data_IF_574911171769
#
_entry.id   IF_574911171769
#
_cell.length_a   1.000
_cell.length_b   1.000
_cell.length_c   1.000
_cell.angle_alpha   90.00
_cell.angle_beta   90.00
_cell.angle_gamma   90.00
#
_symmetry.space_group_name_H-M   'P 1'
#
loop_
_entity.id
_entity.type
_entity.pdbx_description
1 polymer ?
#
# COMPACT_ATOMS: atom_id res chain seq x y z
N UNK A 1 -77.90 6.73 -31.67
CA UNK A 1 -77.01 6.12 -30.92
C UNK A 1 -75.46 6.11 -30.33
N UNK A 2 -75.01 7.16 -29.62
CA UNK A 2 -74.14 7.49 -29.26
C UNK A 2 -73.18 6.64 -28.13
N UNK A 3 -72.35 6.12 -28.54
CA UNK A 3 -71.53 5.45 -27.59
C UNK A 3 -70.46 6.16 -26.84
N UNK A 4 -70.67 6.19 -25.28
CA UNK A 4 -69.52 7.03 -24.54
C UNK A 4 -68.99 6.37 -23.88
N UNK A 5 -67.62 6.19 -23.91
CA UNK A 5 -66.58 5.67 -23.36
C UNK A 5 -65.68 5.64 -22.12
N UNK A 6 -65.40 5.49 -21.49
CA UNK A 6 -65.10 5.81 -20.15
C UNK A 6 -63.47 5.95 -20.03
N UNK A 7 -62.71 7.23 -19.86
CA UNK A 7 -61.65 7.16 -19.80
C UNK A 7 -61.12 6.76 -17.92
N UNK A 8 -60.63 5.24 -18.04
CA UNK A 8 -59.81 5.03 -17.28
C UNK A 8 -58.52 5.92 -16.72
N UNK A 9 -58.46 6.42 -15.80
CA UNK A 9 -57.35 7.40 -15.24
C UNK A 9 -55.84 6.59 -14.48
N UNK A 10 -55.44 6.54 -14.86
CA UNK A 10 -54.80 5.62 -14.00
C UNK A 10 -53.87 6.87 -12.79
N UNK A 11 -54.04 6.60 -11.55
CA UNK A 11 -53.12 7.12 -10.88
C UNK A 11 -52.54 6.62 -10.53
N UNK A 12 -50.64 7.16 -10.77
CA UNK A 12 -49.63 6.69 -11.03
C UNK A 12 -49.14 6.82 -9.32
N UNK A 13 -49.19 5.57 -8.22
CA UNK A 13 -48.59 5.34 -7.28
C UNK A 13 -47.00 6.11 -7.35
N UNK A 14 -46.75 7.68 -6.41
CA UNK A 14 -45.74 7.39 -5.67
C UNK A 14 -45.21 6.08 -4.69
N UNK A 15 -44.00 5.86 -5.13
CA UNK A 15 -43.11 4.98 -4.58
C UNK A 15 -42.38 5.40 -3.26
N UNK A 16 -43.46 5.36 -2.09
CA UNK A 16 -42.90 5.57 -1.04
C UNK A 16 -41.40 5.80 -0.59
N UNK A 17 -40.06 5.84 -1.00
CA UNK A 17 -38.91 5.11 -0.58
C UNK A 17 -38.97 5.15 1.09
N UNK A 18 -39.19 4.39 1.36
CA UNK A 18 -38.71 4.84 3.26
C UNK A 18 -37.36 4.78 3.26
N UNK A 19 -37.56 6.13 4.27
CA UNK A 19 -36.09 7.35 4.11
C UNK A 19 -35.26 6.05 5.14
N UNK A 20 -33.86 5.72 4.57
CA UNK A 20 -33.32 5.14 4.52
C UNK A 20 -32.88 5.59 6.61
N UNK A 21 -32.61 4.21 6.63
CA UNK A 21 -32.54 4.55 8.33
C UNK A 21 -31.16 4.33 8.64
N UNK A 22 -30.29 5.75 8.95
CA UNK A 22 -29.05 5.82 9.31
C UNK A 22 -29.13 4.91 10.54
N UNK A 23 -28.39 4.08 10.60
CA UNK A 23 -27.86 2.95 11.44
C UNK A 23 -27.28 3.87 12.60
N UNK A 24 -28.13 3.60 13.52
CA UNK A 24 -27.31 4.41 14.99
C UNK A 24 -25.84 4.00 15.11
N UNK A 25 -25.09 5.06 15.05
CA UNK A 25 -23.43 4.08 15.34
C UNK A 25 -23.21 3.77 16.93
N UNK A 26 -23.58 2.60 16.98
CA UNK A 26 -22.95 2.19 18.42
C UNK A 26 -21.50 2.24 18.95
N UNK A 27 -21.62 3.49 19.92
CA UNK A 27 -20.24 3.33 19.96
C UNK A 27 -19.79 2.45 21.36
N UNK A 28 -18.84 1.14 20.88
CA UNK A 28 -19.03 0.29 21.89
C UNK A 28 -17.71 0.73 22.40
N UNK A 29 -17.81 1.19 23.66
CA UNK A 29 -16.74 1.37 24.28
C UNK A 29 -15.91 2.23 24.53
N UNK A 30 -14.99 2.12 25.48
CA UNK A 30 -14.20 3.45 25.43
C UNK A 30 -12.93 3.33 24.53
N UNK A 31 -12.85 4.19 23.49
CA UNK A 31 -11.25 4.15 22.76
C UNK A 31 -10.14 3.86 23.88
N UNK A 32 -8.95 3.15 23.72
CA UNK A 32 -7.89 3.52 24.28
C UNK A 32 -7.28 4.68 24.25
N UNK A 33 -6.26 5.19 24.93
CA UNK A 33 -5.56 6.36 24.76
C UNK A 33 -4.51 6.34 23.67
N UNK A 34 -4.38 7.61 23.05
CA UNK A 34 -3.42 7.43 21.68
C UNK A 34 -2.20 6.73 22.30
N UNK A 35 -1.80 7.39 23.15
CA UNK A 35 -0.01 6.55 23.59
C UNK A 35 0.07 5.44 23.82
N UNK A 36 -1.15 4.82 24.65
CA UNK A 36 -1.40 3.11 24.70
C UNK A 36 -1.22 2.67 23.41
N UNK A 37 -2.03 3.27 22.44
CA UNK A 37 -2.45 2.19 20.95
C UNK A 37 -0.61 2.10 20.26
N UNK A 38 0.02 3.35 20.42
CA UNK A 38 0.99 3.72 19.41
C UNK A 38 1.66 2.62 20.28
N UNK A 39 2.12 2.56 21.69
CA UNK A 39 2.76 1.93 22.16
C UNK A 39 2.57 0.16 22.26
N UNK A 40 1.21 -0.24 21.86
CA UNK A 40 1.08 -1.32 21.14
C UNK A 40 1.29 -1.77 19.75
N UNK A 41 1.28 -0.64 18.72
CA UNK A 41 1.97 -1.10 17.75
C UNK A 41 3.51 -1.34 17.59
N UNK A 42 4.00 -0.30 18.09
CA UNK A 42 5.37 -0.06 18.18
C UNK A 42 6.00 -1.04 19.08
N UNK A 43 5.41 -1.83 19.82
CA UNK A 43 6.20 -3.10 20.84
C UNK A 43 6.50 -4.15 19.48
N UNK A 44 5.41 -4.40 18.72
CA UNK A 44 5.22 -5.26 17.40
C UNK A 44 6.00 -4.68 16.21
N UNK A 45 6.29 -3.17 15.89
CA UNK A 45 6.99 -3.38 14.49
C UNK A 45 8.21 -2.95 14.86
N UNK A 46 9.01 -2.37 16.61
CA UNK A 46 9.90 -2.02 16.64
C UNK A 46 11.10 -3.61 16.22
N UNK A 47 10.19 -4.77 16.38
CA UNK A 47 10.95 -6.01 16.63
C UNK A 47 11.14 -6.79 14.88
N UNK A 48 10.68 -5.73 14.20
CA UNK A 48 10.18 -6.29 12.67
C UNK A 48 11.28 -5.12 11.89
N UNK A 49 12.97 -5.08 12.52
CA UNK A 49 14.03 -4.38 11.49
C UNK A 49 14.45 -5.11 9.89
N UNK A 50 13.92 -5.56 9.97
CA UNK A 50 14.22 -6.63 8.60
C UNK A 50 13.48 -7.56 8.07
N UNK A 51 12.75 -8.17 7.46
CA UNK A 51 12.05 -9.46 6.78
C UNK A 51 12.48 -9.52 5.89
N UNK A 52 12.27 -10.73 5.25
CA UNK A 52 12.34 -11.45 4.52
C UNK A 52 11.36 -12.61 3.83
N UNK A 53 10.97 -12.74 2.96
CA UNK A 53 9.97 -13.81 2.36
C UNK A 53 9.78 -13.92 1.04
N UNK A 54 9.48 -15.77 0.96
CA UNK A 54 9.40 -16.33 -0.62
C UNK A 54 7.78 -15.61 -0.81
N UNK A 55 7.18 -14.89 -1.78
CA UNK A 55 5.80 -15.06 -2.08
C UNK A 55 4.92 -15.46 -3.16
N UNK A 56 3.69 -15.73 -3.29
CA UNK A 56 3.15 -16.03 -4.85
C UNK A 56 2.92 -14.44 -4.91
N UNK A 57 2.38 -14.14 -6.28
CA UNK A 57 2.07 -12.98 -6.47
C UNK A 57 0.84 -12.84 -7.95
N UNK A 58 0.21 -12.05 -7.81
CA UNK A 58 -1.02 -11.69 -9.43
C UNK A 58 -1.14 -10.30 -9.20
N UNK A 59 -0.90 -9.92 -10.34
CA UNK A 59 -0.88 -8.40 -10.87
C UNK A 59 -1.15 -8.23 -12.39
N UNK A 60 -2.44 -7.62 -12.33
CA UNK A 60 -3.27 -7.03 -13.37
C UNK A 60 -2.45 -5.48 -13.47
N UNK A 61 -1.63 -5.06 -15.02
CA UNK A 61 -0.95 -4.00 -15.02
C UNK A 61 -1.99 -3.52 -15.75
N UNK A 62 -1.99 -1.95 -15.99
CA UNK A 62 -2.98 -1.31 -17.16
C UNK A 62 -1.60 -0.33 -17.43
N UNK A 63 -1.46 -0.53 -18.80
CA UNK A 63 -0.08 0.46 -19.45
C UNK A 63 -1.05 1.78 -19.77
N UNK A 64 -0.09 2.60 -20.27
CA UNK A 64 -0.30 4.23 -21.00
C UNK A 64 -1.64 4.29 -21.77
N UNK A 65 -1.67 2.80 -22.65
CA UNK A 65 -2.27 2.67 -23.51
C UNK A 65 -3.72 1.89 -23.10
N UNK A 66 -4.02 1.78 -22.03
CA UNK A 66 -4.83 1.35 -21.42
C UNK A 66 -5.11 -0.09 -21.30
N UNK A 67 -3.89 -0.86 -21.86
CA UNK A 67 -3.97 -2.03 -21.94
C UNK A 67 -3.94 -2.93 -20.99
N UNK A 68 -4.19 -4.19 -20.28
CA UNK A 68 -4.28 -4.67 -19.11
C UNK A 68 -3.14 -6.38 -19.71
N UNK A 69 -2.16 -6.18 -18.65
CA UNK A 69 -0.80 -7.11 -18.65
C UNK A 69 -1.26 -7.73 -17.34
N UNK A 70 -1.93 -9.42 -17.54
CA UNK A 70 -1.54 -10.19 -16.42
C UNK A 70 -0.64 -10.70 -16.02
N UNK A 71 -0.04 -10.82 -14.78
CA UNK A 71 1.08 -11.37 -14.59
C UNK A 71 1.23 -12.09 -13.05
N UNK A 72 1.67 -13.46 -13.28
CA UNK A 72 1.36 -14.34 -11.70
C UNK A 72 2.73 -14.94 -11.86
N UNK A 73 3.28 -15.53 -10.34
CA UNK A 73 4.43 -16.28 -10.23
C UNK A 73 5.18 -16.27 -9.21
N UNK A 74 5.89 -17.01 -8.80
CA UNK A 74 6.72 -16.89 -7.35
C UNK A 74 7.55 -15.19 -7.43
N UNK A 75 7.96 -14.81 -6.21
CA UNK A 75 8.73 -13.61 -5.64
C UNK A 75 9.60 -13.81 -4.18
N UNK A 76 9.89 -13.05 -4.45
CA UNK A 76 10.86 -12.73 -3.02
C UNK A 76 10.71 -11.15 -2.29
N UNK A 77 9.96 -11.15 -0.78
CA UNK A 77 10.31 -9.93 -0.35
C UNK A 77 11.41 -9.86 0.29
N UNK A 78 12.24 -8.33 0.37
CA UNK A 78 13.60 -8.03 1.26
C UNK A 78 12.89 -6.56 1.61
N UNK A 79 13.02 -6.46 3.07
CA UNK A 79 12.92 -5.46 3.70
C UNK A 79 14.01 -5.26 4.48
N UNK A 80 14.11 -3.74 4.54
CA UNK A 80 14.91 -3.55 6.25
C UNK A 80 15.07 -1.89 6.10
N UNK A 81 14.42 -1.79 7.76
CA UNK A 81 14.02 -0.17 8.29
C UNK A 81 14.92 0.57 7.70
N UNK A 82 14.66 2.11 7.27
CA UNK A 82 13.53 2.56 6.94
C UNK A 82 12.62 2.30 6.01
N UNK A 83 13.66 2.82 4.96
CA UNK A 83 13.24 2.21 3.33
C UNK A 83 13.78 1.91 2.36
N UNK A 84 14.44 0.41 3.14
CA UNK A 84 15.15 -0.26 1.98
C UNK A 84 13.97 -1.54 1.60
N UNK A 85 13.58 -1.73 0.28
CA UNK A 85 12.65 -2.71 -0.32
C UNK A 85 13.47 -3.58 -1.36
N UNK A 86 12.98 -4.40 -1.71
CA UNK A 86 13.04 -4.86 -3.34
C UNK A 86 11.94 -5.88 -3.37
N UNK A 87 10.78 -6.07 -4.25
CA UNK A 87 10.09 -6.51 -4.36
C UNK A 87 10.39 -7.53 -5.84
N UNK A 88 10.76 -8.47 -5.94
CA UNK A 88 11.14 -9.48 -7.29
C UNK A 88 9.79 -10.46 -8.04
N UNK A 89 9.45 -10.50 -8.04
CA UNK A 89 8.47 -11.17 -9.18
C UNK A 89 9.18 -12.33 -10.38
N UNK A 90 8.89 -13.61 -10.36
CA UNK A 90 9.60 -14.37 -11.25
C UNK A 90 8.61 -15.27 -12.15
N UNK A 91 8.70 -15.74 -12.97
CA UNK A 91 8.40 -16.62 -13.93
C UNK A 91 8.84 -17.20 -14.99
N UNK A 92 8.42 -18.67 -14.37
CA UNK A 92 9.51 -20.11 -15.04
C UNK A 92 9.12 -19.82 -16.96
N UNK A 93 9.97 -19.99 -18.02
CA UNK A 93 11.22 -19.78 -17.97
C UNK A 93 11.34 -18.14 -18.60
N UNK A 94 10.28 -17.39 -18.25
CA UNK A 94 11.07 -16.27 -18.48
C UNK A 94 11.98 -15.40 -17.63
N UNK A 95 12.16 -15.93 -16.56
CA UNK A 95 12.73 -15.37 -15.32
C UNK A 95 12.23 -14.27 -14.00
N UNK A 96 12.81 -12.93 -14.08
CA UNK A 96 12.38 -12.22 -13.61
C UNK A 96 11.25 -10.94 -14.11
N UNK A 97 10.21 -10.94 -14.07
CA UNK A 97 9.17 -10.60 -14.29
C UNK A 97 8.77 -9.10 -14.21
N UNK A 98 9.08 -8.91 -12.98
CA UNK A 98 9.30 -7.64 -12.02
C UNK A 98 10.04 -7.54 -10.91
N UNK A 99 10.74 -5.70 -10.81
CA UNK A 99 11.23 -5.60 -10.01
C UNK A 99 11.20 -4.50 -9.16
N UNK A 100 9.98 -4.28 -8.06
CA UNK A 100 10.21 -3.20 -7.18
C UNK A 100 11.46 -3.20 -6.25
N UNK A 101 12.27 -1.89 -6.49
CA UNK A 101 12.65 -1.49 -5.81
C UNK A 101 13.07 0.03 -4.78
N UNK A 102 13.35 0.10 -3.47
CA UNK A 102 13.32 1.36 -3.04
C UNK A 102 14.39 1.10 -2.02
N UNK A 103 15.14 2.62 -1.89
CA UNK A 103 16.35 2.81 -0.47
C UNK A 103 15.95 3.76 -0.18
N UNK A 104 17.13 4.41 0.40
CA UNK A 104 17.43 5.47 0.96
C UNK A 104 17.55 7.13 -0.02
N UNK A 105 17.55 6.68 -0.94
CA UNK A 105 18.20 7.39 -2.12
C UNK A 105 16.94 7.45 -3.63
N UNK A 106 16.78 6.63 -4.30
CA UNK A 106 16.17 6.24 -5.24
C UNK A 106 15.27 4.81 -5.06
N UNK A 107 14.15 4.47 -6.11
CA UNK A 107 13.13 3.85 -6.16
C UNK A 107 13.28 3.38 -7.96
N UNK A 108 13.09 2.19 -7.65
CA UNK A 108 12.46 1.66 -9.73
C UNK A 108 11.18 0.84 -9.19
N UNK A 109 11.04 0.81 -11.10
CA UNK A 109 9.98 0.11 -10.97
C UNK A 109 10.53 -0.64 -12.58
N UNK A 110 10.94 -2.29 -12.60
CA UNK A 110 11.57 -2.67 -14.18
C UNK A 110 10.13 -3.67 -14.27
N UNK A 111 9.69 -3.66 -15.35
CA UNK A 111 8.47 -4.86 -16.31
C UNK A 111 9.01 -5.44 -17.22
N UNK A 112 9.19 -6.66 -17.31
CA UNK A 112 10.14 -7.34 -18.45
C UNK A 112 9.23 -9.02 -18.77
N UNK A 113 8.93 -9.43 -19.62
CA UNK A 113 8.44 -8.75 -20.77
C UNK A 113 7.70 -8.08 -21.36
N UNK A 114 6.74 -7.59 -20.70
CA UNK A 114 5.14 -7.49 -21.27
C UNK A 114 5.65 -5.88 -21.20
N UNK A 115 6.29 -4.78 -20.60
CA UNK A 115 6.66 -3.50 -21.11
C UNK A 115 7.89 -3.00 -21.31
N UNK A 116 8.93 -3.94 -21.15
CA UNK A 116 10.46 -3.81 -21.69
C UNK A 116 10.98 -2.41 -21.19
N UNK A 117 10.19 -1.89 -19.89
CA UNK A 117 10.39 -0.59 -19.23
C UNK A 117 11.02 -0.85 -17.69
N UNK A 118 12.08 0.25 -17.75
CA UNK A 118 12.83 0.70 -16.62
C UNK A 118 11.66 1.93 -16.14
N UNK A 119 11.24 2.01 -15.00
CA UNK A 119 11.00 3.89 -14.39
C UNK A 119 12.00 3.81 -13.34
N UNK A 120 12.58 4.62 -12.83
CA UNK A 120 13.08 5.10 -11.57
C UNK A 120 13.38 6.28 -11.25
N UNK A 121 13.46 7.14 -9.91
CA UNK A 121 13.81 8.13 -9.73
C UNK A 121 14.35 8.08 -8.18
N UNK A 122 14.65 10.00 -8.29
CA UNK A 122 14.97 9.87 -6.57
C UNK A 122 13.79 10.87 -5.71
N UNK A 123 13.76 10.25 -4.57
CA UNK A 123 12.72 11.05 -3.76
C UNK A 123 13.17 12.54 -3.66
N UNK A 124 14.24 13.43 -3.54
CA UNK A 124 14.29 14.48 -4.02
C UNK A 124 13.65 15.13 -5.11
N UNK A 125 13.42 13.91 -6.29
CA UNK A 125 12.67 14.63 -7.58
C UNK A 125 11.42 14.42 -7.66
N UNK A 126 10.86 13.35 -6.53
CA UNK A 126 9.80 12.84 -6.54
C UNK A 126 8.76 14.34 -6.06
N UNK A 127 9.25 14.90 -5.05
CA UNK A 127 8.74 16.10 -4.61
C UNK A 127 8.00 17.27 -5.17
N UNK A 128 8.97 16.76 -6.49
CA UNK A 128 8.71 18.16 -7.54
C UNK A 128 7.92 17.93 -8.69
N UNK A 129 7.35 16.59 -8.87
CA UNK A 129 6.72 16.14 -9.73
C UNK A 129 4.81 15.92 -9.60
N UNK A 130 4.00 16.24 -10.30
CA UNK A 130 2.79 15.81 -10.02
C UNK A 130 2.87 13.85 -10.86
N UNK A 131 2.43 13.39 -9.58
CA UNK A 131 2.63 12.25 -9.43
C UNK A 131 1.43 11.14 -10.43
N UNK A 132 0.57 11.64 -10.87
CA UNK A 132 -0.29 11.75 -12.11
C UNK A 132 -0.24 11.70 -12.86
N UNK A 133 1.12 12.44 -13.65
CA UNK A 133 2.07 12.82 -14.53
C UNK A 133 3.13 11.74 -14.74
N UNK A 134 3.47 10.77 -13.61
CA UNK A 134 4.57 9.90 -13.66
C UNK A 134 4.23 8.52 -14.91
N UNK A 135 3.30 8.58 -15.43
CA UNK A 135 2.80 7.46 -16.05
C UNK A 135 3.56 5.88 -15.31
N UNK A 136 3.83 5.84 -14.46
CA UNK A 136 4.23 4.26 -13.53
C UNK A 136 3.01 3.66 -13.29
N UNK A 137 2.87 2.66 -13.82
CA UNK A 137 1.52 1.86 -13.42
C UNK A 137 1.11 1.33 -12.06
N UNK A 138 2.61 1.22 -11.15
CA UNK A 138 2.77 0.92 -10.10
C UNK A 138 3.96 1.75 -9.52
N UNK A 139 3.49 2.60 -8.33
CA UNK A 139 4.65 3.81 -7.66
C UNK A 139 5.66 2.41 -6.91
N UNK A 140 6.61 2.65 -7.05
CA UNK A 140 7.54 1.64 -5.79
C UNK A 140 7.39 2.36 -4.72
N UNK A 141 7.50 3.65 -4.51
CA UNK A 141 7.55 4.26 -3.17
C UNK A 141 6.38 4.22 -2.04
N UNK A 142 5.40 4.05 -3.06
CA UNK A 142 4.10 3.60 -2.38
C UNK A 142 4.14 2.18 -1.76
N UNK A 143 4.56 1.23 -2.31
CA UNK A 143 4.57 -0.11 -2.04
C UNK A 143 5.27 -0.08 -0.39
N UNK A 144 6.47 0.32 -0.48
CA UNK A 144 7.43 0.30 1.05
C UNK A 144 6.01 0.82 2.02
N UNK A 145 5.48 1.67 1.77
CA UNK A 145 4.08 2.15 2.95
C UNK A 145 3.12 1.48 3.11
N UNK A 146 2.54 0.66 1.94
CA UNK A 146 1.40 -0.55 2.18
C UNK A 146 2.31 -2.01 3.68
N UNK A 147 3.62 -1.88 3.71
CA UNK A 147 3.52 -2.83 4.61
C UNK A 147 3.25 -2.75 6.27
N UNK A 148 3.06 -1.40 6.13
CA UNK A 148 2.59 -1.03 7.31
C UNK A 148 3.00 -1.39 9.12
N UNK A 149 4.67 -1.85 8.81
CA UNK A 149 5.72 -2.27 10.16
C UNK A 149 6.54 -1.51 10.48
N UNK A 150 6.64 -0.20 10.02
CA UNK A 150 7.08 1.10 10.63
C UNK A 150 6.32 1.74 11.57
N UNK A 151 7.38 1.50 13.01
CA UNK A 151 7.52 2.34 14.46
C UNK A 151 6.50 3.75 13.81
N UNK A 152 5.88 3.88 14.60
CA UNK A 152 4.80 4.94 14.78
C UNK A 152 5.67 6.22 15.48
N UNK A 153 5.86 7.48 14.97
CA UNK A 153 6.46 8.44 15.58
C UNK A 153 5.38 9.04 16.76
N UNK A 154 6.02 9.21 17.56
CA UNK A 154 5.41 10.12 19.01
C UNK A 154 6.06 11.50 18.97
N UNK A 155 6.93 12.15 18.56
CA UNK A 155 7.62 12.93 18.44
C UNK A 155 6.76 13.94 17.13
N UNK A 156 6.05 14.93 17.82
CA UNK A 156 5.03 15.93 16.85
C UNK A 156 6.31 17.17 15.98
N UNK A 157 7.70 16.86 16.03
CA UNK A 157 8.41 17.57 14.98
C UNK A 157 9.07 17.11 14.15
N UNK A 158 8.72 15.60 13.69
CA UNK A 158 8.90 14.76 12.73
C UNK A 158 7.81 14.56 12.15
N UNK A 159 8.39 14.72 10.18
CA UNK A 159 7.04 15.05 9.87
C UNK A 159 7.14 13.79 9.32
N UNK A 160 6.22 13.13 8.76
CA UNK A 160 4.70 13.48 8.90
C UNK A 160 4.57 13.03 10.05
N UNK A 161 3.51 13.98 10.57
CA UNK A 161 3.01 13.63 11.62
C UNK A 161 1.77 12.60 11.85
N UNK A 162 1.61 11.53 12.90
CA UNK A 162 0.22 10.64 12.95
C UNK A 162 -0.48 11.21 14.10
N UNK A 163 -1.88 11.09 13.59
CA UNK A 163 -3.03 11.35 14.31
C UNK A 163 -3.87 10.42 14.52
N UNK A 164 -4.23 10.47 15.42
CA UNK A 164 -5.39 8.93 15.97
C UNK A 164 -6.98 9.27 15.78
N UNK A 165 -7.90 8.54 15.19
CA UNK A 165 -9.37 8.39 15.39
C UNK A 165 -9.86 7.11 15.72
N UNK A 166 -10.60 6.85 16.61
CA UNK A 166 -11.19 5.68 16.53
C UNK A 166 -12.42 5.98 15.84
N UNK A 167 -12.55 4.74 15.14
CA UNK A 167 -14.04 4.49 14.10
C UNK A 167 -14.97 3.31 14.63
N UNK A 168 -16.00 3.58 15.28
CA UNK A 168 -16.19 2.37 15.85
C UNK A 168 -17.10 1.28 15.30
N UNK A 169 -17.75 1.80 14.21
CA UNK A 169 -18.37 0.93 12.83
C UNK A 169 -17.12 -0.21 12.40
N UNK A 170 -16.13 0.40 12.56
CA UNK A 170 -15.27 -0.70 11.90
C UNK A 170 -14.11 -1.23 13.05
N UNK A 171 -14.64 -0.62 14.22
CA UNK A 171 -13.57 -1.44 15.10
C UNK A 171 -12.73 -1.27 14.90
N UNK A 172 -12.08 -0.10 14.89
CA UNK A 172 -10.64 -0.01 14.27
C UNK A 172 -9.85 1.88 14.85
N UNK A 173 -8.48 1.59 14.96
CA UNK A 173 -7.97 3.04 15.42
C UNK A 173 -7.42 3.37 13.95
N UNK A 174 -7.46 4.21 13.27
CA UNK A 174 -7.51 4.93 12.07
C UNK A 174 -6.26 6.12 12.73
N UNK A 175 -4.87 6.19 12.10
CA UNK A 175 -3.53 6.84 12.61
C UNK A 175 -3.55 7.63 10.75
N UNK A 176 -3.99 8.77 10.79
CA UNK A 176 -3.71 9.43 9.31
C UNK A 176 -2.53 10.01 9.67
N UNK A 177 -1.18 10.10 9.14
CA UNK A 177 -0.16 11.03 8.83
C UNK A 177 -0.23 12.21 8.06
N UNK A 178 -0.02 12.82 8.71
CA UNK A 178 -0.18 14.86 8.08
C UNK A 178 1.19 15.58 7.59
N UNK A 179 1.55 15.81 6.46
CA UNK A 179 2.69 16.85 5.98
C UNK A 179 2.42 18.08 5.63
N UNK A 180 3.35 18.87 6.17
CA UNK A 180 3.27 20.20 6.05
C UNK A 180 3.73 20.70 4.59
N UNK A 181 2.90 21.59 3.41
CA UNK A 181 3.48 21.82 2.28
C UNK A 181 3.58 23.76 2.87
N UNK A 182 4.21 24.14 1.88
CA UNK A 182 4.37 25.09 2.14
C UNK A 182 2.92 26.51 2.45
N UNK A 183 2.22 25.82 1.58
CA UNK A 183 1.23 26.52 1.59
C UNK A 183 -0.62 25.97 2.22
N UNK A 184 0.16 24.72 2.95
CA UNK A 184 -1.11 23.53 3.77
C UNK A 184 -0.56 22.42 3.79
N UNK A 185 -1.17 22.10 4.92
CA UNK A 185 -1.46 20.50 5.49
C UNK A 185 -1.86 19.04 4.42
N UNK A 186 -1.46 18.49 4.18
CA UNK A 186 -2.15 17.15 3.38
C UNK A 186 -2.29 15.86 4.30
N UNK A 187 -2.88 15.28 4.39
CA UNK A 187 -2.81 13.73 4.27
C UNK A 187 -2.08 13.14 3.59
N UNK A 188 -1.09 12.23 3.64
CA UNK A 188 -0.20 11.85 2.91
C UNK A 188 -0.41 9.76 3.15
N UNK A 189 -0.87 9.53 4.72
CA UNK A 189 -0.70 8.38 4.52
C UNK A 189 -2.22 7.90 5.56
N UNK A 190 -2.97 6.46 5.46
CA UNK A 190 -3.60 6.76 6.96
C UNK A 190 -3.49 4.78 7.02
N UNK A 191 -3.78 4.32 7.62
CA UNK A 191 -3.43 3.37 8.80
C UNK A 191 -4.60 2.53 9.01
N UNK A 192 -5.12 1.85 8.89
CA UNK A 192 -6.62 1.44 10.27
C UNK A 192 -6.39 -0.19 10.85
N UNK A 193 -5.71 0.38 12.05
CA UNK A 193 -5.51 -1.17 12.89
C UNK A 193 -6.84 -1.56 13.72
N UNK A 194 -6.81 -2.77 13.23
CA UNK A 194 -7.61 -3.74 14.32
C UNK A 194 -7.98 -3.59 16.04
N UNK A 195 -9.23 -2.75 16.46
CA UNK A 195 -9.18 -2.46 17.73
C UNK A 195 -8.29 -3.44 18.72
N UNK A 196 -8.80 -4.59 18.62
CA UNK A 196 -8.22 -5.66 19.43
C UNK A 196 -6.68 -6.18 19.35
N UNK A 197 -6.33 -6.29 18.27
CA UNK A 197 -5.39 -7.28 17.89
C UNK A 197 -3.89 -6.03 17.36
N UNK A 198 -4.90 -4.70 17.62
CA UNK A 198 -3.33 -3.45 17.07
C UNK A 198 -3.05 -3.87 15.80
N UNK A 199 -3.62 -4.95 14.67
CA UNK A 199 -2.47 -5.56 13.57
C UNK A 199 -3.13 -4.27 12.70
N UNK A 200 -2.44 -4.01 11.27
CA UNK A 200 -3.01 -3.27 10.07
C UNK A 200 -3.91 -3.80 9.54
N UNK A 201 -5.00 -3.83 9.29
CA UNK A 201 -6.09 -3.84 8.09
C UNK A 201 -6.25 -3.36 6.41
N UNK A 202 -5.91 -1.98 6.95
CA UNK A 202 -5.86 -1.27 5.51
C UNK A 202 -5.48 -0.14 5.13
N UNK A 203 -4.47 0.50 4.51
CA UNK A 203 -3.85 1.21 4.21
C UNK A 203 -4.36 2.30 3.10
N UNK A 204 -4.54 3.54 3.04
CA UNK A 204 -4.54 4.54 1.99
C UNK A 204 -3.50 5.29 2.09
N UNK A 205 -2.66 5.59 1.11
CA UNK A 205 -1.86 6.66 0.41
C UNK A 205 -2.54 7.71 -0.54
N UNK A 206 -1.94 8.82 -0.30
CA UNK A 206 -2.44 9.82 -0.80
C UNK A 206 -1.34 11.02 -1.72
N UNK A 207 -2.15 11.55 -2.69
CA UNK A 207 -1.04 12.81 -3.60
C UNK A 207 -0.83 13.79 -2.69
N UNK A 208 -0.49 14.60 -3.05
CA UNK A 208 0.13 16.29 -2.79
C UNK A 208 -1.59 17.25 -2.93
N UNK A 209 -2.74 16.47 -3.90
CA UNK A 209 -3.81 17.31 -3.92
C UNK A 209 -5.17 15.86 -2.76
N UNK A 210 -4.55 15.28 -2.31
CA UNK A 210 -5.66 13.94 -0.95
C UNK A 210 -6.61 13.09 -1.39
N UNK A 211 -5.92 13.08 -3.16
CA UNK A 211 -6.27 11.56 -3.97
C UNK A 211 -6.21 10.44 -3.68
N UNK A 212 -6.75 9.29 -3.24
CA UNK A 212 -6.09 8.11 -3.32
C UNK A 212 -5.37 7.41 -4.16
N UNK A 213 -3.92 7.36 -3.87
CA UNK A 213 -3.02 7.05 -5.15
C UNK A 213 -3.07 5.53 -5.38
N UNK A 214 -3.28 4.89 -3.33
CA UNK A 214 -2.73 3.71 -3.58
C UNK A 214 -3.47 3.10 -2.20
N UNK A 215 -4.91 2.06 -2.27
CA UNK A 215 -5.44 1.60 -1.62
C UNK A 215 -4.79 0.21 -1.26
N UNK A 216 -4.44 -0.63 -0.21
CA UNK A 216 -4.47 -1.67 0.14
C UNK A 216 -5.08 -2.21 1.35
N UNK A 217 -5.48 -3.58 1.08
CA UNK A 217 -6.06 -4.53 2.25
C UNK A 217 -4.94 -5.61 2.85
N UNK A 218 -4.98 -5.90 4.03
CA UNK A 218 -4.00 -6.18 4.74
C UNK A 218 -4.63 -7.73 5.52
N UNK A 219 -4.31 -8.77 5.35
CA UNK A 219 -5.34 -10.00 5.60
C UNK A 219 -4.24 -11.06 6.19
N UNK A 220 -4.78 -12.08 6.93
CA UNK A 220 -4.05 -13.09 7.37
C UNK A 220 -2.27 -12.86 8.26
N UNK A 221 -2.67 -12.44 8.91
CA UNK A 221 -1.29 -12.27 9.82
C UNK A 221 -1.17 -13.35 11.02
N UNK A 222 0.31 -13.14 10.48
CA UNK A 222 1.03 -14.53 10.98
C UNK A 222 2.31 -13.95 12.48
N UNK A 223 2.83 -15.15 12.78
CA UNK A 223 4.00 -14.77 13.40
C UNK A 223 5.29 -14.76 12.73
N UNK A 224 5.98 -13.85 12.68
CA UNK A 224 7.73 -13.98 12.56
C UNK A 224 8.56 -14.74 13.48
N UNK A 225 9.36 -15.64 13.19
CA UNK A 225 10.34 -16.04 14.38
C UNK A 225 11.08 -14.82 14.54
N UNK A 226 11.26 -14.50 15.68
CA UNK A 226 12.30 -13.15 15.94
C UNK A 226 13.34 -14.06 17.05
N UNK A 227 14.58 -14.16 16.66
CA UNK A 227 15.88 -14.17 17.91
C UNK A 227 16.14 -13.74 18.86
N UNK A 228 15.71 -14.60 20.44
CA UNK A 228 16.09 -14.18 21.42
C UNK A 228 15.40 -13.61 22.07
N UNK A 229 13.70 -13.84 21.51
CA UNK A 229 12.18 -13.47 22.10
C UNK A 229 11.76 -14.66 21.87
N UNK A 230 10.87 -14.89 23.08
CA UNK A 230 9.87 -15.98 23.25
C UNK A 230 8.87 -16.31 22.38
N UNK A 231 8.54 -17.14 21.65
CA UNK A 231 7.46 -17.62 20.42
C UNK A 231 5.81 -16.62 21.02
N UNK A 232 6.34 -16.39 21.88
CA UNK A 232 4.55 -15.79 22.27
C UNK A 232 4.75 -14.01 22.20
N UNK A 233 5.57 -13.79 21.76
CA UNK A 233 6.10 -12.23 21.70
C UNK A 233 6.97 -11.99 20.17
N UNK A 234 7.06 -13.64 19.18
CA UNK A 234 7.18 -13.17 17.75
C UNK A 234 6.22 -12.18 17.34
N UNK A 235 6.77 -10.92 16.51
CA UNK A 235 5.92 -10.17 16.00
C UNK A 235 4.78 -10.61 14.97
N UNK A 236 4.35 -9.63 14.65
CA UNK A 236 2.98 -10.44 13.74
C UNK A 236 2.93 -9.12 12.47
N UNK A 237 3.46 -9.59 11.05
CA UNK A 237 3.14 -8.99 9.96
C UNK A 237 2.16 -9.60 9.38
N UNK A 238 0.98 -8.60 8.19
CA UNK A 238 0.35 -9.38 7.20
C UNK A 238 0.95 -10.59 6.41
N UNK A 239 0.46 -11.73 5.63
CA UNK A 239 0.91 -12.26 4.82
C UNK A 239 0.49 -11.86 3.71
N UNK A 240 -1.32 -11.52 3.34
CA UNK A 240 -1.96 -11.09 2.45
C UNK A 240 -1.95 -9.70 2.21
N UNK A 241 -1.72 -9.27 0.83
CA UNK A 241 -1.71 -8.11 0.79
C UNK A 241 -2.30 -7.66 -0.93
N UNK A 242 -3.62 -6.86 -0.67
CA UNK A 242 -4.07 -6.47 -2.07
C UNK A 242 -4.10 -4.98 -2.33
N UNK A 243 -3.73 -4.15 -3.39
CA UNK A 243 -3.15 -3.34 -3.77
C UNK A 243 -4.15 -2.63 -5.01
N UNK A 244 -4.74 -1.75 -4.62
CA UNK A 244 -5.13 -1.00 -6.00
C UNK A 244 -4.54 0.42 -6.33
N UNK A 245 -4.77 0.75 -7.37
CA UNK A 245 -3.96 1.51 -7.84
C UNK A 245 -5.11 2.49 -8.66
N UNK A 246 -5.86 3.46 -7.92
CA UNK A 246 -6.95 3.99 -8.55
C UNK A 246 -6.53 5.02 -9.69
N UNK A 247 -5.83 5.63 -9.73
CA UNK A 247 -5.44 5.91 -11.21
C UNK A 247 -5.22 5.62 -12.05
N UNK A 248 -4.39 4.34 -11.90
CA UNK A 248 -4.07 3.42 -13.91
C UNK A 248 -5.06 2.58 -13.78
N UNK A 249 -5.71 2.26 -12.72
CA UNK A 249 -6.69 1.10 -12.78
C UNK A 249 -5.92 -0.52 -12.16
N UNK A 250 -5.15 -0.60 -12.18
CA UNK A 250 -3.65 -1.47 -11.87
C UNK A 250 -3.80 -2.01 -10.39
N UNK A 251 -3.60 -3.67 -10.56
CA UNK A 251 -3.90 -4.28 -9.08
C UNK A 251 -2.86 -5.05 -8.72
N UNK A 252 -2.39 -5.29 -7.54
CA UNK A 252 -1.66 -6.41 -7.50
C UNK A 252 -1.68 -7.12 -6.21
N UNK A 253 -1.70 -8.50 -5.92
CA UNK A 253 -1.54 -9.45 -4.77
C UNK A 253 -0.46 -10.00 -4.46
N UNK A 254 -0.31 -9.97 -3.20
CA UNK A 254 0.88 -10.55 -2.69
C UNK A 254 0.63 -11.51 -1.51
N UNK A 255 0.91 -12.68 -1.46
CA UNK A 255 1.21 -13.35 -0.74
C UNK A 255 2.25 -14.01 0.11
N UNK A 256 2.53 -13.70 1.42
CA UNK A 256 4.04 -14.34 1.70
C UNK A 256 3.99 -15.63 2.40
N UNK A 257 5.10 -16.35 1.61
CA UNK A 257 5.01 -17.97 2.22
C UNK A 257 5.09 -18.38 3.85
N UNK A 258 5.29 -19.28 4.29
CA UNK A 258 5.32 -19.63 5.57
C UNK A 258 6.94 -19.41 5.85
N UNK A 259 8.38 -19.05 5.04
CA UNK A 259 9.72 -18.90 4.98
C UNK A 259 9.93 -17.65 5.50
N UNK A 260 8.73 -17.15 5.75
CA UNK A 260 8.68 -15.42 6.04
C UNK A 260 9.69 -15.42 7.08
N UNK A 261 10.94 -15.00 7.24
CA UNK A 261 12.12 -14.87 8.67
C UNK A 261 12.63 -13.18 8.86
N UNK A 262 13.16 -13.31 10.30
CA UNK A 262 13.59 -11.75 9.99
C UNK A 262 15.72 -12.01 9.77
N UNK A 263 15.83 -11.25 9.20
CA UNK A 263 17.06 -12.07 8.95
C UNK A 263 18.26 -11.18 9.67
N UNK A 264 19.65 -11.84 9.91
CA UNK A 264 19.75 -10.85 11.11
C UNK A 264 21.77 -10.30 10.32
N UNK A 265 22.46 -10.11 11.33
CA UNK A 265 23.82 -10.11 10.75
C UNK A 265 24.08 -9.07 9.53
N UNK A 266 25.03 -8.97 8.90
CA UNK A 266 25.37 -8.31 7.52
C UNK A 266 23.88 -8.35 6.52
N UNK A 267 22.79 -9.77 6.35
CA UNK A 267 21.94 -9.77 6.11
C UNK A 267 20.51 -9.00 6.14
N UNK A 268 19.84 -8.33 5.57
CA UNK A 268 20.42 -8.19 3.59
C UNK A 268 21.00 -7.03 3.65
N UNK A 269 21.97 -7.70 2.54
CA UNK A 269 23.48 -6.63 2.52
C UNK A 269 22.93 -5.26 1.32
N UNK A 270 23.75 -4.33 1.65
CA UNK A 270 23.03 -3.37 0.69
C UNK A 270 23.18 -3.19 -0.92
N UNK A 271 24.11 -4.73 -1.34
CA UNK A 271 23.64 -5.05 -2.92
C UNK A 271 22.04 -5.55 -3.06
N UNK A 272 21.54 -5.82 -2.22
CA UNK A 272 20.46 -6.29 -2.18
C UNK A 272 19.39 -5.07 -2.51
N UNK A 273 19.84 -4.02 -2.17
CA UNK A 273 18.82 -2.40 -2.56
C UNK A 273 19.32 -1.87 -3.29
N UNK A 274 20.52 -2.60 -4.30
CA UNK A 274 20.57 -1.55 -5.34
C UNK A 274 19.84 -1.42 -6.34
N UNK A 275 19.77 -0.56 -7.15
CA UNK A 275 18.57 -0.34 -8.18
C UNK A 275 19.83 -0.96 -9.57
N UNK A 276 19.14 -1.83 -10.28
CA UNK A 276 19.83 -2.81 -11.11
C UNK A 276 19.95 -1.95 -12.29
N UNK A 277 21.32 -2.02 -13.37
CA UNK A 277 21.63 -1.11 -14.26
C UNK A 277 20.21 -1.20 -15.63
N UNK A 278 20.53 -0.01 -15.51
CA UNK A 278 19.40 0.25 -16.53
C UNK A 278 19.96 -0.48 -18.09
N UNK A 279 21.16 -0.65 -18.32
CA UNK A 279 21.22 -1.48 -19.58
C UNK A 279 20.87 -3.06 -19.18
N UNK A 280 20.66 -3.25 -18.19
CA UNK A 280 19.66 -5.03 -17.84
C UNK A 280 19.35 -5.81 -19.35
N UNK A 281 19.52 -6.82 -19.49
CA UNK A 281 18.53 -7.46 -20.87
C UNK A 281 17.00 -7.46 -20.37
N UNK A 282 16.58 -6.89 -21.46
CA UNK A 282 15.13 -6.87 -21.91
C UNK A 282 14.46 -5.35 -21.40
N UNK A 283 15.32 -4.30 -21.09
CA UNK A 283 14.99 -3.09 -21.12
C UNK A 283 14.88 -2.46 -22.22
N UNK A 284 14.25 -1.65 -22.58
CA UNK A 284 14.30 -0.98 -23.72
C UNK A 284 13.94 0.49 -23.80
N UNK A 285 13.20 0.81 -22.72
CA UNK A 285 12.95 1.92 -22.51
C UNK A 285 13.24 2.27 -21.03
N UNK A 286 13.37 3.28 -20.79
CA UNK A 286 14.28 4.08 -18.98
C UNK A 286 13.49 5.13 -19.21
N UNK A 287 13.01 5.40 -18.09
CA UNK A 287 12.23 6.60 -17.82
C UNK A 287 12.66 7.27 -16.54
N UNK A 288 13.31 8.45 -16.33
CA UNK A 288 13.50 8.70 -14.92
C UNK A 288 12.83 9.76 -14.79
N UNK A 289 11.72 9.68 -13.65
CA UNK A 289 11.06 10.36 -13.05
C UNK A 289 11.66 11.76 -12.21
N UNK A 290 10.49 12.79 -12.83
CA UNK A 290 11.06 14.09 -11.91
C UNK A 290 12.38 14.82 -12.71
N UNK A 291 12.70 14.23 -13.87
CA UNK A 291 13.55 14.19 -14.96
C UNK A 291 12.72 15.51 -15.57
N UNK A 292 13.09 17.15 -15.77
CA UNK A 292 12.62 18.34 -16.34
C UNK A 292 13.67 18.14 -17.92
N UNK A 293 13.11 17.26 -19.18
CA UNK A 293 13.80 17.77 -20.50
C UNK A 293 13.24 19.57 -20.16
N UNK A 294 14.79 19.75 -20.79
CA UNK A 294 15.34 21.23 -21.01
C UNK A 294 14.94 21.11 -22.19
#
# INVERSE_FOLDING_TARGET
>A
MILIAPLIGWIGGCCHCPPAQVEKMVVTGPSEPTAQVIAAINANNEKLPTLWSSLYYKANIIDEKKQAHFVNGEGTLTYRQPMDLRLLGRKDPAGVVFDIGSNRKEFWLRIIPQMDTMWWGTYENLSRVDPSQTGIPIRPDLVLGVLAIDPISTNPDVQPVATMRFNAAAHAYMFVWTARLPDRWIAVREVWYDQATKRPRFVLLYDSNGRVVLHAELKHHKQVEAPNVAKEQWPWVASDYNLTFPDTGSTMEFTLSDDTVLRHGDYPKDASFSMPPPSNPGVSRVIEIGHREQ
#
